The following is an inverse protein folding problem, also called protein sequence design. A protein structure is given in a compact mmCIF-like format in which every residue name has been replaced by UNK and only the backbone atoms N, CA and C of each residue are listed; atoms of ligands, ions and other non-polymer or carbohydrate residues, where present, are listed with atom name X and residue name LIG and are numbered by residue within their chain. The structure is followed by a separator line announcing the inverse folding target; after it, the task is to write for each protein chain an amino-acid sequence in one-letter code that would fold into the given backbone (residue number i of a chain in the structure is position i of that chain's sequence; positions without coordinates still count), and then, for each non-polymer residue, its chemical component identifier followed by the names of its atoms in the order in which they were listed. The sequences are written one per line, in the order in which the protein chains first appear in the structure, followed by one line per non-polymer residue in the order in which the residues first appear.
data_IF_434946813252
#
_entry.id   IF_434946813252
#
_cell.length_a   1.000
_cell.length_b   1.000
_cell.length_c   1.000
_cell.angle_alpha   90.00
_cell.angle_beta   90.00
_cell.angle_gamma   90.00
#
_symmetry.space_group_name_H-M   'P 1'
#
loop_
_entity.id
_entity.type
_entity.pdbx_description
1 polymer ?
#
# COMPACT_ATOMS: atom_id res chain seq x y z
N UNK A 1 -22.42 60.51 -25.79
CA UNK A 1 -21.69 59.33 -24.96
C UNK A 1 -21.16 59.65 -24.08
N UNK A 2 -22.11 58.46 -23.11
CA UNK A 2 -22.38 58.12 -21.49
C UNK A 2 -21.32 57.86 -21.49
N UNK A 3 -20.21 58.35 -20.33
CA UNK A 3 -19.39 57.70 -19.18
C UNK A 3 -19.69 57.39 -18.30
N UNK A 4 -20.48 55.98 -17.80
CA UNK A 4 -20.98 54.99 -17.41
C UNK A 4 -19.73 55.22 -15.91
N UNK A 5 -20.50 55.47 -14.36
CA UNK A 5 -20.07 55.59 -13.62
C UNK A 5 -19.61 54.24 -12.76
N UNK A 6 -18.79 54.03 -12.94
CA UNK A 6 -17.69 52.84 -12.40
C UNK A 6 -18.39 52.97 -10.76
N UNK A 7 -19.42 52.30 -10.36
CA UNK A 7 -19.73 52.37 -8.73
C UNK A 7 -19.04 51.43 -7.89
N UNK A 8 -17.22 52.12 -7.49
CA UNK A 8 -16.26 51.54 -7.15
C UNK A 8 -16.99 51.35 -5.85
N UNK A 9 -18.49 51.50 -5.02
CA UNK A 9 -19.05 50.78 -3.63
C UNK A 9 -18.82 48.96 -4.30
N UNK A 10 -19.89 48.73 -5.59
CA UNK A 10 -19.60 47.13 -5.83
C UNK A 10 -18.57 46.54 -5.44
N UNK A 11 -17.02 47.15 -6.68
CA UNK A 11 -16.12 46.41 -6.30
C UNK A 11 -15.86 46.28 -5.32
N UNK A 12 -15.51 47.57 -4.31
CA UNK A 12 -14.67 47.07 -2.92
C UNK A 12 -15.82 45.97 -1.97
N UNK A 13 -17.35 46.06 -2.32
CA UNK A 13 -17.87 44.72 -1.90
C UNK A 13 -17.46 43.52 -2.37
N UNK A 14 -17.32 43.05 -3.47
CA UNK A 14 -16.52 42.18 -4.33
C UNK A 14 -15.62 41.71 -3.75
N UNK A 15 -14.21 42.45 -3.36
CA UNK A 15 -12.67 42.76 -2.91
C UNK A 15 -13.18 41.81 -1.81
N UNK A 16 -14.09 42.30 -1.07
CA UNK A 16 -13.63 41.98 0.64
C UNK A 16 -14.51 40.50 0.46
N UNK A 17 -15.44 40.46 -0.60
CA UNK A 17 -15.90 39.26 -0.12
C UNK A 17 -14.99 37.78 -0.80
N UNK A 18 -14.47 38.23 -1.82
CA UNK A 18 -13.11 37.21 -2.36
C UNK A 18 -11.88 37.29 -1.09
N UNK A 19 -11.71 38.76 -0.73
CA UNK A 19 -10.67 38.51 0.55
C UNK A 19 -11.49 37.77 2.01
N UNK A 20 -12.41 37.50 1.98
CA UNK A 20 -13.27 36.89 2.84
C UNK A 20 -13.62 35.20 2.75
N UNK A 21 -13.86 35.24 1.67
CA UNK A 21 -13.40 33.64 1.03
C UNK A 21 -12.02 32.82 1.03
N UNK A 22 -11.10 33.60 0.66
CA UNK A 22 -9.48 33.15 1.30
C UNK A 22 -9.11 33.43 2.57
N UNK A 23 -9.83 33.56 3.21
CA UNK A 23 -9.27 33.78 4.49
C UNK A 23 -10.41 32.62 5.33
N UNK A 24 -11.20 31.93 4.84
CA UNK A 24 -12.04 30.78 5.61
C UNK A 24 -11.55 29.40 5.13
N UNK A 25 -10.60 29.11 3.93
CA UNK A 25 -9.57 28.11 3.17
C UNK A 25 -8.80 27.64 4.23
N UNK A 26 -8.38 28.12 5.10
CA UNK A 26 -7.23 27.08 5.64
C UNK A 26 -7.43 26.15 6.37
N UNK A 27 -7.33 24.82 5.76
CA UNK A 27 -7.49 23.72 5.85
C UNK A 27 -6.11 23.29 6.88
N UNK A 28 -6.56 23.00 8.20
CA UNK A 28 -5.83 22.02 9.12
C UNK A 28 -5.40 20.41 9.17
N UNK A 29 -4.25 20.13 8.94
CA UNK A 29 -4.09 18.91 9.25
C UNK A 29 -3.97 18.38 10.52
N UNK A 30 -5.04 18.31 11.47
CA UNK A 30 -5.03 17.42 12.84
C UNK A 30 -4.09 16.41 12.70
N UNK A 31 -3.54 16.41 13.48
CA UNK A 31 -2.77 14.96 14.00
C UNK A 31 -3.30 13.87 14.25
N UNK A 32 -3.88 12.76 13.77
CA UNK A 32 -4.87 11.81 14.01
C UNK A 32 -3.93 11.23 15.15
N UNK A 33 -4.68 11.55 16.58
CA UNK A 33 -4.23 10.59 18.05
C UNK A 33 -3.69 9.36 17.29
N UNK A 34 -2.56 8.82 17.44
CA UNK A 34 -2.82 7.33 17.68
C UNK A 34 -2.95 7.16 19.12
N UNK A 35 -4.33 6.27 19.13
CA UNK A 35 -4.61 5.31 20.46
C UNK A 35 -3.68 4.10 20.65
N UNK A 36 -3.24 4.27 22.03
CA UNK A 36 -2.51 2.95 22.62
C UNK A 36 -4.21 1.75 22.55
N UNK A 37 -4.02 0.47 21.63
CA UNK A 37 -4.89 0.13 22.06
C UNK A 37 -4.45 -1.34 23.25
N UNK A 38 -4.74 -1.06 24.41
CA UNK A 38 -4.48 -1.91 25.85
C UNK A 38 -4.83 -3.61 25.31
N UNK A 39 -3.71 -4.37 25.04
CA UNK A 39 -3.82 -5.59 24.97
C UNK A 39 -3.88 -6.22 26.35
N UNK A 40 -3.82 -5.55 27.72
CA UNK A 40 -4.14 -6.01 29.01
C UNK A 40 -5.33 -6.64 29.53
N UNK A 41 -6.63 -6.68 28.83
CA UNK A 41 -7.74 -7.29 28.92
C UNK A 41 -7.59 -9.05 27.70
N UNK A 42 -6.73 -9.09 27.23
CA UNK A 42 -6.36 -9.93 26.23
C UNK A 42 -5.32 -11.14 26.80
N UNK A 43 -6.36 -12.22 27.10
CA UNK A 43 -4.67 -13.23 27.35
C UNK A 43 -3.90 -13.45 26.15
N UNK A 44 -2.19 -13.57 26.55
CA UNK A 44 -2.27 -13.74 25.38
C UNK A 44 -1.11 -14.92 25.63
N UNK A 45 -1.50 -16.15 26.10
CA UNK A 45 -1.48 -17.42 26.33
C UNK A 45 -2.79 -17.87 25.53
N UNK A 46 -1.98 -19.19 24.72
CA UNK A 46 -3.56 -19.69 23.78
C UNK A 46 -4.19 -20.83 24.49
N UNK A 47 -3.14 -21.08 25.80
CA UNK A 47 -3.62 -22.46 26.89
C UNK A 47 -4.83 -21.79 27.22
N UNK A 48 -5.47 -20.37 27.69
CA UNK A 48 -6.54 -19.58 28.05
C UNK A 48 -7.65 -19.71 27.17
N UNK A 49 -7.99 -20.20 25.55
CA UNK A 49 -8.57 -20.32 24.80
C UNK A 49 -8.97 -22.05 24.22
N UNK A 50 -7.78 -22.40 24.51
CA UNK A 50 -7.77 -24.10 24.08
C UNK A 50 -7.16 -24.47 25.68
N UNK A 51 -7.86 -24.96 26.65
CA UNK A 51 -7.43 -25.80 27.63
C UNK A 51 -6.89 -26.92 27.51
N UNK A 52 -6.04 -27.64 28.11
CA UNK A 52 -5.33 -28.97 27.72
C UNK A 52 -6.29 -30.10 28.17
N UNK A 53 -6.94 -29.43 29.63
CA UNK A 53 -8.06 -30.59 30.09
C UNK A 53 -9.45 -30.23 29.47
N UNK A 54 -9.58 -29.40 28.68
CA UNK A 54 -11.22 -29.43 28.02
C UNK A 54 -11.49 -30.90 27.61
N UNK A 55 -12.52 -31.46 27.44
CA UNK A 55 -12.97 -32.78 27.24
C UNK A 55 -13.17 -32.62 25.73
N UNK A 56 -13.00 -31.78 24.53
CA UNK A 56 -12.66 -31.63 23.36
C UNK A 56 -11.53 -31.14 22.31
N UNK A 57 -10.20 -31.34 23.41
CA UNK A 57 -8.63 -30.92 23.75
C UNK A 57 -8.02 -31.32 22.51
N UNK A 58 -8.45 -32.87 22.64
CA UNK A 58 -8.15 -34.03 21.28
C UNK A 58 -8.86 -34.16 20.17
N UNK A 59 -10.25 -33.02 19.80
CA UNK A 59 -11.09 -33.07 18.81
C UNK A 59 -10.57 -32.22 17.53
N UNK A 60 -10.41 -32.96 16.63
CA UNK A 60 -9.54 -32.58 15.37
C UNK A 60 -10.55 -31.45 15.11
N UNK A 61 -10.30 -30.17 14.62
CA UNK A 61 -11.35 -29.13 14.02
C UNK A 61 -11.58 -29.21 12.70
N UNK A 62 -10.97 -30.10 12.63
CA UNK A 62 -11.04 -30.47 10.86
C UNK A 62 -11.10 -32.06 10.71
N UNK A 63 -12.02 -32.41 9.57
CA UNK A 63 -12.05 -33.76 9.11
C UNK A 63 -10.80 -34.30 8.40
N UNK A 64 -10.19 -35.23 8.64
CA UNK A 64 -8.91 -36.17 8.22
C UNK A 64 -9.16 -36.06 6.57
N UNK A 65 -9.88 -36.31 6.05
CA UNK A 65 -10.17 -36.11 4.30
C UNK A 65 -10.00 -34.67 4.02
N UNK A 66 -9.98 -34.05 4.83
CA UNK A 66 -9.98 -32.29 4.03
C UNK A 66 -8.52 -31.99 4.54
N UNK A 67 -8.50 -32.17 5.88
CA UNK A 67 -6.88 -32.05 5.60
C UNK A 67 -5.42 -32.45 5.22
N UNK A 68 -6.15 -33.64 4.68
CA UNK A 68 -5.43 -34.64 3.75
C UNK A 68 -5.49 -34.22 2.02
N UNK A 69 -6.42 -33.79 1.42
CA UNK A 69 -6.70 -32.86 0.35
C UNK A 69 -5.63 -31.15 0.75
N UNK A 70 -6.13 -30.34 2.00
CA UNK A 70 -5.80 -29.23 2.22
C UNK A 70 -3.85 -29.56 1.86
N UNK A 71 -3.38 -30.57 2.56
CA UNK A 71 -1.62 -31.11 2.63
C UNK A 71 -1.15 -31.27 1.03
N UNK A 72 -2.09 -31.91 0.23
CA UNK A 72 -1.65 -32.03 -1.19
C UNK A 72 -1.76 -30.94 -1.66
N UNK A 73 -2.76 -29.79 -1.79
CA UNK A 73 -2.99 -28.94 -2.52
C UNK A 73 -1.32 -27.94 -1.73
N UNK A 74 -1.11 -27.99 -0.80
CA UNK A 74 0.08 -27.40 -0.23
C UNK A 74 1.34 -27.84 -0.82
N UNK A 75 1.32 -29.12 -1.37
CA UNK A 75 2.60 -29.33 -1.60
C UNK A 75 2.92 -29.56 -3.15
N UNK A 76 1.46 -29.56 -3.92
CA UNK A 76 1.58 -28.62 -4.73
C UNK A 76 1.98 -27.51 -5.79
N UNK A 77 1.40 -26.96 -4.90
CA UNK A 77 1.51 -25.12 -4.76
C UNK A 77 3.01 -24.91 -4.31
N UNK A 78 3.66 -25.41 -3.72
CA UNK A 78 5.04 -25.44 -3.36
C UNK A 78 5.88 -26.09 -3.97
N UNK A 79 5.91 -27.15 -3.98
CA UNK A 79 6.90 -28.25 -4.56
C UNK A 79 6.87 -28.80 -6.00
N UNK A 80 5.81 -28.46 -6.67
CA UNK A 80 5.26 -29.47 -7.97
C UNK A 80 6.12 -29.03 -8.72
N UNK A 81 6.79 -30.02 -9.55
CA UNK A 81 7.67 -29.44 -11.06
C UNK A 81 6.69 -30.06 -12.28
N UNK A 82 5.66 -30.29 -11.94
CA UNK A 82 4.59 -30.91 -13.16
C UNK A 82 4.45 -29.69 -13.69
N UNK A 83 3.93 -29.89 -15.33
CA UNK A 83 3.88 -28.69 -16.27
C UNK A 83 2.39 -27.80 -15.92
N UNK A 84 2.22 -28.11 -14.98
CA UNK A 84 0.44 -27.74 -14.38
C UNK A 84 0.62 -26.62 -13.01
N UNK A 85 1.82 -27.70 -12.31
CA UNK A 85 2.17 -27.16 -10.98
C UNK A 85 2.42 -25.60 -10.97
N UNK A 86 1.76 -24.92 -9.76
CA UNK A 86 1.93 -23.36 -9.24
C UNK A 86 3.35 -22.98 -8.72
N UNK A 87 4.06 -24.21 -8.53
CA UNK A 87 5.02 -24.10 -7.56
C UNK A 87 6.29 -23.09 -8.18
N UNK A 88 6.99 -22.38 -7.36
CA UNK A 88 8.00 -21.21 -8.07
C UNK A 88 9.01 -22.12 -8.45
N UNK A 89 9.06 -23.40 -8.06
CA UNK A 89 10.01 -24.65 -9.01
C UNK A 89 9.54 -24.61 -10.13
N UNK A 90 8.48 -24.81 -10.93
CA UNK A 90 8.08 -24.82 -11.94
C UNK A 90 8.64 -23.61 -13.05
N UNK A 91 9.39 -24.25 -13.78
CA UNK A 91 10.10 -23.41 -15.04
C UNK A 91 8.74 -22.63 -15.62
N UNK A 92 7.82 -23.36 -16.18
CA UNK A 92 6.54 -22.75 -17.03
C UNK A 92 5.69 -21.61 -16.05
N UNK A 93 5.78 -21.80 -14.88
CA UNK A 93 4.98 -21.50 -13.78
C UNK A 93 5.45 -20.14 -13.78
N UNK A 94 7.15 -20.13 -13.72
CA UNK A 94 7.67 -18.93 -13.52
C UNK A 94 8.29 -18.04 -14.71
N UNK A 95 8.31 -18.48 -15.82
CA UNK A 95 8.48 -17.41 -16.85
C UNK A 95 7.08 -17.50 -17.93
N UNK A 96 5.83 -18.28 -16.81
CA UNK A 96 4.24 -17.22 -17.35
C UNK A 96 3.99 -15.64 -16.31
N UNK A 97 5.00 -16.00 -14.95
CA UNK A 97 4.62 -14.92 -13.60
C UNK A 97 5.89 -13.70 -14.27
N UNK A 98 7.16 -14.00 -14.67
CA UNK A 98 8.28 -12.85 -14.94
C UNK A 98 7.42 -11.78 -15.68
N UNK A 99 6.82 -11.71 -17.02
CA UNK A 99 6.25 -10.60 -17.18
C UNK A 99 5.43 -9.04 -16.25
N UNK A 100 4.86 -10.26 -15.72
CA UNK A 100 3.97 -9.69 -14.54
C UNK A 100 4.73 -9.38 -13.58
N UNK A 101 5.86 -9.93 -13.47
CA UNK A 101 6.83 -9.16 -11.93
C UNK A 101 7.35 -8.11 -12.53
N UNK A 102 7.87 -8.47 -13.78
CA UNK A 102 8.25 -6.58 -14.28
C UNK A 102 7.34 -5.49 -14.62
N UNK A 103 6.26 -6.32 -14.98
CA UNK A 103 5.19 -4.62 -15.15
C UNK A 103 5.37 -4.40 -13.47
N UNK A 104 4.91 -4.98 -12.77
CA UNK A 104 4.84 -4.18 -11.00
C UNK A 104 6.11 -3.40 -10.83
N UNK A 105 7.25 -4.26 -10.87
CA UNK A 105 8.42 -3.64 -10.94
C UNK A 105 8.87 -2.25 -11.48
N UNK A 106 8.25 -2.16 -12.24
CA UNK A 106 8.62 -0.52 -13.03
C UNK A 106 6.81 0.18 -12.63
N UNK A 107 6.26 -0.19 -12.67
CA UNK A 107 5.09 0.43 -12.14
C UNK A 107 5.83 1.33 -10.38
N UNK A 108 5.81 0.56 -9.46
CA UNK A 108 6.46 0.40 -8.65
C UNK A 108 8.04 1.74 -8.96
N UNK A 109 9.00 1.79 -9.44
CA UNK A 109 9.44 2.49 -9.77
C UNK A 109 9.49 3.84 -10.18
N UNK A 110 8.23 3.67 -11.23
CA UNK A 110 7.11 4.83 -11.41
C UNK A 110 6.77 6.01 -10.17
N UNK A 111 6.29 5.09 -9.40
CA UNK A 111 5.42 5.30 -7.92
C UNK A 111 6.10 5.87 -6.92
N UNK A 112 7.55 5.47 -7.35
CA UNK A 112 8.73 5.73 -6.00
C UNK A 112 9.71 6.98 -6.53
N UNK A 113 9.44 7.21 -8.17
CA UNK A 113 10.11 8.18 -8.71
C UNK A 113 9.71 9.74 -8.09
N UNK A 114 9.84 10.33 -7.28
CA UNK A 114 9.32 11.73 -6.76
C UNK A 114 9.72 13.27 -8.10
N UNK A 115 10.12 12.67 -9.48
CA UNK A 115 10.17 13.23 -10.26
C UNK A 115 8.60 13.49 -11.03
N UNK A 116 8.51 15.20 -11.04
CA UNK A 116 7.55 15.32 -11.66
C UNK A 116 5.82 15.29 -10.85
N UNK A 117 6.13 14.87 -9.48
CA UNK A 117 4.93 14.70 -8.24
C UNK A 117 5.00 16.18 -7.29
N UNK A 118 3.57 16.26 -6.88
CA UNK A 118 3.89 17.48 -5.73
C UNK A 118 4.12 16.74 -4.88
N UNK A 119 4.36 18.20 -3.72
CA UNK A 119 4.74 17.92 -2.52
C UNK A 119 3.79 16.59 -1.62
N UNK A 120 3.11 17.01 -1.68
CA UNK A 120 2.33 15.34 -1.36
C UNK A 120 2.19 14.01 -1.82
N UNK A 121 2.72 14.09 -3.08
CA UNK A 121 2.77 12.80 -3.35
C UNK A 121 4.21 12.42 -3.43
N UNK A 122 5.06 12.97 -2.49
CA UNK A 122 6.68 12.47 -2.65
C UNK A 122 7.01 11.76 -1.94
N UNK A 123 7.75 10.21 -2.37
CA UNK A 123 7.82 9.66 -1.14
C UNK A 123 9.11 10.05 -0.73
N UNK A 124 9.26 9.23 0.74
CA UNK A 124 10.52 9.46 1.69
C UNK A 124 11.20 7.82 2.17
N UNK A 125 12.09 8.05 1.80
CA UNK A 125 13.23 6.92 2.10
C UNK A 125 13.22 6.85 3.78
N UNK A 126 13.79 5.65 4.29
CA UNK A 126 13.69 4.94 5.70
C UNK A 126 14.90 6.38 6.78
N UNK A 127 15.62 7.06 6.13
CA UNK A 127 16.02 8.32 6.58
C UNK A 127 15.15 9.42 6.56
N UNK A 128 13.78 9.46 6.30
CA UNK A 128 12.71 10.76 6.40
C UNK A 128 13.42 11.52 5.25
N UNK A 129 14.28 11.36 4.51
CA UNK A 129 15.15 12.25 3.39
C UNK A 129 14.02 12.09 2.16
N UNK A 130 13.59 12.95 1.52
CA UNK A 130 12.98 12.51 0.24
C UNK A 130 14.04 11.89 -0.84
N UNK A 131 13.29 10.79 -1.50
CA UNK A 131 13.85 9.66 -2.78
C UNK A 131 14.73 11.02 -3.44
N UNK A 132 15.74 10.72 -4.02
CA UNK A 132 16.44 11.38 -4.44
C UNK A 132 16.57 10.45 -6.44
N UNK A 133 16.04 11.46 -7.94
CA UNK A 133 16.64 10.75 -9.15
C UNK A 133 17.59 9.87 -9.19
N UNK A 134 19.08 10.35 -8.17
CA UNK A 134 19.32 9.05 -8.38
C UNK A 134 19.62 7.55 -8.29
N UNK A 135 18.53 7.43 -7.40
CA UNK A 135 18.29 6.10 -6.52
C UNK A 135 16.90 5.49 -7.21
N UNK A 136 16.42 5.95 -7.91
CA UNK A 136 15.65 5.40 -9.01
C UNK A 136 16.51 5.12 -10.28
N UNK A 137 17.33 5.38 -10.83
CA UNK A 137 18.28 5.47 -11.77
C UNK A 137 19.12 4.21 -11.31
N UNK A 138 19.42 3.71 -9.64
CA UNK A 138 20.27 2.70 -9.32
C UNK A 138 19.46 1.55 -9.63
N UNK A 139 18.40 1.86 -8.94
CA UNK A 139 17.12 0.42 -8.92
C UNK A 139 17.32 -0.49 -10.28
N UNK A 140 17.08 1.05 -11.43
CA UNK A 140 17.10 0.49 -13.40
C UNK A 140 18.09 -0.04 -13.42
N UNK A 141 19.16 0.29 -13.10
CA UNK A 141 20.75 -0.24 -13.64
C UNK A 141 20.98 -1.42 -12.80
N UNK A 142 20.82 -1.48 -11.26
CA UNK A 142 20.87 -2.77 -10.92
C UNK A 142 20.15 -4.07 -11.07
N UNK A 143 18.58 -3.44 -11.46
CA UNK A 143 17.68 -4.76 -12.11
C UNK A 143 17.90 -4.89 -13.08
N UNK A 144 18.58 -4.63 -14.45
CA UNK A 144 18.61 -4.21 -16.02
C UNK A 144 17.70 -4.03 -16.66
N UNK A 145 16.38 -2.84 -15.75
CA UNK A 145 15.10 -2.34 -16.51
C UNK A 145 15.80 -1.47 -17.14
N UNK A 146 17.33 -1.01 -17.74
CA UNK A 146 17.38 -0.19 -18.54
C UNK A 146 16.92 -0.20 -20.25
N UNK A 147 15.74 0.83 -20.81
CA UNK A 147 15.64 0.94 -21.97
C UNK A 147 16.74 1.31 -22.74
N UNK A 148 16.27 0.29 -23.76
CA UNK A 148 17.50 0.39 -25.31
C UNK A 148 16.31 1.61 -26.20
#
# INVERSE_FOLDING_TARGET
MCLGLFDFRDLSKRVFLFLGICFLSVSFATEVPIYDFSIKSYSQNINDYFPSDSNDYDTPLLKREYQEEQLQQFYNHYYSDHGEGLSPWNEKMVNSVLPVVKKIELELLDEYDNQNKSDEERHFAENFKEHDACLAKSYQKQYGFTCH
#
